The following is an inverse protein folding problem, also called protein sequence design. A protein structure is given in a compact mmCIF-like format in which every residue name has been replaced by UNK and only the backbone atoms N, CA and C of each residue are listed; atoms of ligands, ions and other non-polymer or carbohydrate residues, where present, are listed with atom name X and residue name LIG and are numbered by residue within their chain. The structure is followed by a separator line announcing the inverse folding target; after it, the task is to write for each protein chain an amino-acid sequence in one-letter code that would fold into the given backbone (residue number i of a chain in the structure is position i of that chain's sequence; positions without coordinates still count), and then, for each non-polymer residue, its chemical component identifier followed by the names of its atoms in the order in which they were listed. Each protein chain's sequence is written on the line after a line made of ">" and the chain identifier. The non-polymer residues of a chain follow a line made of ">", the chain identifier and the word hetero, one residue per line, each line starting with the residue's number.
data_IF_685483171361
#
_entry.id   IF_685483171361
#
_cell.length_a   1.000
_cell.length_b   1.000
_cell.length_c   1.000
_cell.angle_alpha   90.00
_cell.angle_beta   90.00
_cell.angle_gamma   90.00
#
_symmetry.space_group_name_H-M   'P 1'
#
loop_
_entity.id
_entity.type
_entity.pdbx_description
1 polymer ?
#
# COMPACT_ATOMS: atom_id res chain seq x y z
N UNK A 1 -5.66 -19.31 31.79
CA UNK A 1 -5.72 -18.57 30.77
C UNK A 1 -5.84 -17.54 30.75
N UNK A 2 -5.04 -16.45 30.64
CA UNK A 2 -5.38 -15.09 30.82
C UNK A 2 -6.00 -14.79 29.71
N UNK A 3 -7.50 -14.51 30.05
CA UNK A 3 -8.73 -13.90 29.02
C UNK A 3 -7.52 -12.19 28.59
N UNK A 4 -8.03 -11.63 26.95
CA UNK A 4 -7.36 -11.06 26.53
C UNK A 4 -8.92 -9.48 27.37
N UNK A 5 -8.29 -8.37 27.71
CA UNK A 5 -8.55 -7.06 28.01
C UNK A 5 -9.59 -6.63 27.05
N UNK A 6 -11.29 -6.86 27.26
CA UNK A 6 -11.70 -5.72 26.35
C UNK A 6 -11.68 -4.53 26.22
N UNK A 7 -11.34 -3.97 24.86
CA UNK A 7 -11.21 -2.59 25.01
C UNK A 7 -12.19 -1.92 24.14
N UNK A 8 -13.32 -0.66 24.34
CA UNK A 8 -14.33 0.03 23.39
C UNK A 8 -14.17 1.52 23.43
N UNK A 9 -14.03 1.70 22.38
CA UNK A 9 -14.13 2.82 22.03
C UNK A 9 -15.27 3.67 21.92
N UNK A 10 -16.03 4.71 22.06
CA UNK A 10 -17.83 5.24 22.13
C UNK A 10 -17.33 5.97 20.77
N UNK A 11 -16.83 5.83 19.57
CA UNK A 11 -16.68 6.61 18.59
C UNK A 11 -15.99 5.53 17.14
N UNK A 12 -16.49 5.59 15.90
CA UNK A 12 -16.70 4.76 14.88
C UNK A 12 -15.33 4.87 14.65
N UNK A 13 -14.47 3.40 14.51
CA UNK A 13 -13.02 3.43 14.13
C UNK A 13 -13.11 4.07 12.46
N UNK A 14 -14.10 3.89 11.38
CA UNK A 14 -14.23 4.68 10.39
C UNK A 14 -13.95 6.10 10.22
N UNK A 15 -13.52 6.66 11.31
CA UNK A 15 -13.17 8.22 11.33
C UNK A 15 -12.11 8.39 10.58
N UNK A 16 -12.35 9.49 9.43
CA UNK A 16 -11.42 10.24 8.88
C UNK A 16 -10.61 10.93 9.37
N UNK A 17 -9.57 10.55 10.23
CA UNK A 17 -8.38 11.90 10.84
C UNK A 17 -8.23 12.87 9.66
N UNK A 18 -8.65 14.39 10.46
CA UNK A 18 -8.10 15.52 10.34
C UNK A 18 -6.80 15.49 9.98
N UNK A 19 -6.35 15.93 8.28
CA UNK A 19 -4.88 16.11 7.89
C UNK A 19 -4.11 16.81 8.58
N UNK A 20 -2.96 16.94 9.18
CA UNK A 20 -1.96 17.75 9.36
C UNK A 20 -1.93 19.19 8.37
N UNK A 21 -2.00 20.46 8.62
CA UNK A 21 -1.67 21.39 7.84
C UNK A 21 -0.10 20.81 6.38
N UNK A 22 0.64 20.13 7.20
CA UNK A 22 1.82 19.78 6.53
C UNK A 22 1.36 19.31 5.25
N UNK A 23 0.43 17.96 6.02
CA UNK A 23 0.13 16.36 5.03
C UNK A 23 -0.91 17.37 4.05
N UNK A 24 -1.58 17.96 4.26
CA UNK A 24 -2.49 18.60 3.48
C UNK A 24 -1.84 19.32 2.43
N UNK A 25 -0.94 20.17 2.83
CA UNK A 25 -0.10 21.25 2.22
C UNK A 25 0.25 20.23 0.66
N UNK A 26 0.95 18.73 1.53
CA UNK A 26 1.69 18.09 0.81
C UNK A 26 0.59 17.65 -0.45
N UNK A 27 -0.34 16.97 -0.06
CA UNK A 27 -1.73 16.49 -1.32
C UNK A 27 -1.82 17.77 -1.76
N UNK A 28 -2.14 18.73 -1.41
CA UNK A 28 -2.56 20.25 -2.13
C UNK A 28 -1.66 20.67 -3.81
N UNK A 29 0.24 20.60 -3.08
CA UNK A 29 0.94 21.01 -3.80
C UNK A 29 1.00 19.60 -4.91
N UNK A 30 0.74 18.59 -4.76
CA UNK A 30 1.16 17.12 -5.42
C UNK A 30 -0.42 17.50 -6.76
N UNK A 31 -1.65 17.43 -5.98
CA UNK A 31 -2.47 18.23 -7.08
C UNK A 31 -2.65 19.14 -8.02
N UNK A 32 -2.16 20.30 -7.78
CA UNK A 32 -1.52 21.19 -8.33
C UNK A 32 -1.11 20.78 -9.50
N UNK A 33 0.23 20.39 -8.40
CA UNK A 33 1.27 20.01 -10.38
C UNK A 33 0.37 18.76 -11.12
N UNK A 34 0.09 17.70 -10.61
CA UNK A 34 -1.03 17.39 -11.69
C UNK A 34 -2.00 17.83 -12.65
N UNK A 35 -2.87 19.27 -12.02
CA UNK A 35 -2.98 20.01 -12.95
C UNK A 35 -2.24 20.99 -13.94
N UNK A 36 -1.07 21.57 -13.13
CA UNK A 36 -0.02 21.96 -13.88
C UNK A 36 0.52 21.01 -15.16
N UNK A 37 0.93 19.64 -14.83
CA UNK A 37 1.11 18.84 -15.89
C UNK A 37 0.41 18.51 -17.33
N UNK A 38 -1.51 18.30 -16.69
CA UNK A 38 -2.42 18.52 -17.70
C UNK A 38 -2.56 19.67 -18.47
N UNK A 39 -2.26 20.51 -18.12
CA UNK A 39 -2.37 21.61 -18.70
C UNK A 39 -0.84 21.89 -20.10
N UNK A 40 -0.05 21.80 -19.30
CA UNK A 40 1.08 21.52 -20.07
C UNK A 40 0.74 20.88 -21.47
N UNK A 41 0.71 19.17 -21.41
CA UNK A 41 0.33 18.41 -21.86
C UNK A 41 -0.59 18.77 -22.95
N UNK A 42 -1.48 19.52 -22.70
CA UNK A 42 -2.84 20.10 -23.76
C UNK A 42 -2.47 21.10 -24.59
N UNK A 43 -1.70 22.17 -24.11
CA UNK A 43 -1.19 23.38 -24.46
C UNK A 43 0.21 22.47 -25.75
N UNK A 44 0.77 21.63 -25.06
CA UNK A 44 2.11 21.53 -26.03
C UNK A 44 1.41 20.70 -27.24
N UNK A 45 0.24 20.00 -26.92
CA UNK A 45 -0.27 19.25 -28.06
C UNK A 45 -1.07 20.38 -29.08
N UNK A 46 -1.68 21.38 -28.43
CA UNK A 46 -2.47 22.66 -29.54
C UNK A 46 -1.65 23.70 -29.99
N UNK A 47 -0.50 23.45 -29.53
CA UNK A 47 0.06 24.76 -29.93
C UNK A 47 1.29 23.86 -31.03
N UNK A 48 1.28 22.91 -31.08
CA UNK A 48 1.79 21.57 -32.20
C UNK A 48 1.08 22.17 -33.19
N UNK A 49 -0.44 21.24 -33.12
CA UNK A 49 -1.29 21.45 -33.91
C UNK A 49 -1.40 22.94 -34.94
N UNK A 50 -1.48 23.85 -33.83
CA UNK A 50 -1.29 25.42 -34.53
C UNK A 50 -0.79 25.77 -35.09
N UNK A 51 0.38 25.26 -35.12
CA UNK A 51 1.84 25.82 -36.24
C UNK A 51 2.08 25.37 -36.96
N UNK A 52 1.33 23.95 -37.66
CA UNK A 52 1.26 23.29 -39.10
C UNK A 52 3.09 22.76 -38.98
N UNK A 53 3.36 22.80 -37.86
CA UNK A 53 4.38 21.97 -37.44
C UNK A 53 4.08 20.30 -37.64
N UNK A 54 3.70 20.24 -38.72
CA UNK A 54 4.06 18.65 -39.25
C UNK A 54 5.10 18.07 -38.82
N UNK A 55 5.48 17.02 -37.97
CA UNK A 55 6.24 16.59 -37.56
C UNK A 55 7.90 16.35 -38.38
N UNK A 56 8.32 17.54 -38.12
CA UNK A 56 9.35 17.84 -38.78
C UNK A 56 10.59 16.77 -37.86
N UNK A 57 10.62 15.30 -38.81
CA UNK A 57 11.35 14.47 -38.53
C UNK A 57 12.76 15.17 -38.42
N UNK A 58 13.20 15.83 -37.50
CA UNK A 58 15.14 15.94 -37.59
C UNK A 58 15.37 14.95 -36.74
N UNK A 59 15.98 14.30 -37.48
CA UNK A 59 16.78 12.88 -36.77
C UNK A 59 17.01 11.85 -35.62
N UNK A 60 16.27 11.08 -35.72
CA UNK A 60 16.43 9.44 -35.12
C UNK A 60 16.28 8.73 -35.88
N UNK A 61 16.85 8.04 -36.41
CA UNK A 61 17.05 7.32 -37.21
C UNK A 61 16.05 5.63 -36.74
N UNK A 62 15.07 5.94 -36.23
CA UNK A 62 14.03 4.96 -36.03
C UNK A 62 12.66 5.62 -35.76
N UNK A 63 12.10 5.24 -36.85
CA UNK A 63 10.58 5.55 -37.28
C UNK A 63 10.20 3.88 -37.13
N UNK A 64 9.08 3.63 -35.66
CA UNK A 64 8.28 3.26 -35.81
C UNK A 64 6.75 3.33 -35.89
N UNK A 65 6.61 3.49 -36.88
CA UNK A 65 5.00 3.80 -37.03
C UNK A 65 4.44 3.34 -36.53
N UNK A 66 3.35 3.98 -35.77
CA UNK A 66 2.38 3.20 -35.01
C UNK A 66 3.43 2.57 -34.04
N UNK A 67 3.90 3.01 -32.62
CA UNK A 67 4.38 2.63 -31.68
C UNK A 67 3.18 1.82 -30.61
N UNK A 68 2.81 0.62 -30.50
CA UNK A 68 1.74 0.10 -29.93
C UNK A 68 1.63 0.69 -28.17
N UNK A 69 1.34 1.75 -27.95
CA UNK A 69 1.47 2.37 -26.64
C UNK A 69 0.25 3.04 -26.01
N UNK A 70 -0.97 2.07 -27.29
CA UNK A 70 -2.46 2.48 -26.64
C UNK A 70 -1.96 1.83 -24.99
N UNK A 71 -3.36 2.98 -24.22
CA UNK A 71 -3.41 2.29 -22.90
C UNK A 71 -2.09 2.24 -22.14
N UNK A 72 -0.70 2.72 -22.23
CA UNK A 72 0.50 2.67 -21.14
C UNK A 72 0.54 4.18 -21.41
N UNK A 73 0.43 4.61 -19.80
CA UNK A 73 0.62 5.97 -19.41
C UNK A 73 2.17 6.36 -19.73
N UNK A 74 2.24 7.57 -20.40
CA UNK A 74 4.05 8.13 -21.11
C UNK A 74 3.96 8.20 -19.21
N UNK A 75 5.49 8.28 -19.14
CA UNK A 75 6.51 8.49 -18.04
C UNK A 75 7.09 9.73 -18.44
N UNK A 76 7.08 10.16 -19.54
CA UNK A 76 8.31 11.40 -20.11
C UNK A 76 7.42 12.93 -19.24
N UNK A 77 8.29 13.36 -18.68
CA UNK A 77 7.35 15.30 -18.02
C UNK A 77 6.96 15.90 -19.01
N UNK A 78 6.31 16.87 -19.51
CA UNK A 78 5.14 17.64 -20.12
C UNK A 78 6.84 18.54 -20.25
N UNK A 79 7.32 19.52 -21.43
CA UNK A 79 7.75 20.90 -21.62
C UNK A 79 6.78 21.81 -20.80
N UNK A 80 8.27 22.91 -20.59
CA UNK A 80 7.96 24.47 -20.28
C UNK A 80 7.03 24.73 -21.37
N UNK A 81 5.89 25.65 -20.93
CA UNK A 81 5.02 26.43 -22.02
C UNK A 81 5.03 27.67 -20.99
N UNK A 82 6.05 29.19 -21.85
CA UNK A 82 6.18 29.89 -21.64
C UNK A 82 4.90 31.11 -21.22
N UNK A 83 3.97 30.70 -21.97
CA UNK A 83 2.79 31.17 -22.21
C UNK A 83 1.94 30.94 -21.00
N UNK A 84 2.14 29.74 -20.22
CA UNK A 84 1.40 29.41 -19.06
C UNK A 84 2.20 29.98 -17.57
N UNK A 85 3.49 29.75 -18.15
CA UNK A 85 4.75 30.30 -16.71
C UNK A 85 3.86 31.10 -15.43
N UNK A 86 2.91 32.63 -16.31
CA UNK A 86 2.60 33.29 -15.30
C UNK A 86 1.47 32.84 -14.50
N UNK A 87 0.28 31.90 -15.30
CA UNK A 87 -0.50 31.52 -14.55
C UNK A 87 0.13 30.29 -13.52
N UNK A 88 0.95 29.46 -14.33
CA UNK A 88 1.47 28.79 -12.94
C UNK A 88 1.87 29.44 -11.55
N UNK A 89 2.70 30.08 -12.17
CA UNK A 89 3.14 31.11 -10.56
C UNK A 89 2.06 31.41 -10.19
N UNK A 90 0.84 32.03 -10.13
CA UNK A 90 -0.24 32.53 -9.46
C UNK A 90 -0.79 31.35 -8.46
N UNK A 91 -0.98 30.24 -9.45
CA UNK A 91 -1.59 28.83 -8.70
C UNK A 91 -0.71 28.53 -7.90
N UNK A 92 0.16 28.81 -8.17
CA UNK A 92 1.60 28.53 -6.88
C UNK A 92 1.14 29.47 -5.46
N UNK A 93 1.64 30.61 -5.92
CA UNK A 93 1.19 31.74 -5.23
C UNK A 93 -0.02 31.40 -4.10
N UNK A 94 -1.36 31.12 -5.11
CA UNK A 94 -2.25 30.81 -4.41
C UNK A 94 -2.50 29.79 -3.27
N UNK A 95 -1.76 28.69 -3.42
CA UNK A 95 -1.14 27.42 -2.44
C UNK A 95 -0.79 28.16 -1.10
N UNK A 96 0.47 28.70 -1.66
CA UNK A 96 1.44 29.47 -0.35
C UNK A 96 0.57 30.90 0.38
N UNK A 97 -0.38 30.85 0.25
CA UNK A 97 -1.16 32.06 0.80
C UNK A 97 -2.12 30.83 1.59
N UNK A 98 -2.42 29.56 1.61
CA UNK A 98 -3.59 28.97 1.51
C UNK A 98 -2.81 29.27 3.72
N UNK A 99 -3.87 29.96 4.83
CA UNK A 99 -3.74 29.66 6.24
C UNK A 99 -4.36 28.76 6.56
N UNK A 100 -4.31 28.42 7.65
CA UNK A 100 -5.06 27.09 8.37
C UNK A 100 -5.11 27.58 9.58
N UNK A 101 -6.54 27.43 10.24
CA UNK A 101 -7.03 27.63 11.58
C UNK A 101 -7.11 26.17 11.96
N UNK A 102 -6.45 26.66 13.21
CA UNK A 102 -6.25 25.75 14.38
C UNK A 102 -7.56 25.21 14.91
N UNK A 103 -8.80 24.78 14.50
CA UNK A 103 -9.66 24.02 15.17
C UNK A 103 -9.75 23.12 15.98
N UNK A 104 -10.30 23.03 17.50
CA UNK A 104 -10.21 21.91 18.02
C UNK A 104 -11.48 21.53 18.57
N UNK A 105 -11.87 20.37 18.76
CA UNK A 105 -13.23 19.57 19.14
C UNK A 105 -13.16 18.35 20.30
N UNK A 106 -13.58 18.54 21.16
CA UNK A 106 -13.52 17.87 22.39
C UNK A 106 -13.47 16.17 21.36
N UNK A 107 -13.77 16.06 20.66
CA UNK A 107 -14.09 14.71 19.91
C UNK A 107 -12.53 14.10 19.49
N UNK A 108 -11.72 15.49 18.62
CA UNK A 108 -10.49 15.30 18.34
C UNK A 108 -9.73 15.52 19.36
N UNK A 109 -9.71 15.98 20.42
CA UNK A 109 -8.80 15.71 21.51
C UNK A 109 -8.92 14.78 22.07
N UNK A 110 -9.95 13.89 22.17
CA UNK A 110 -10.12 12.23 22.62
C UNK A 110 -9.67 11.39 21.42
N UNK A 111 -9.58 11.72 20.08
CA UNK A 111 -8.53 10.92 19.62
C UNK A 111 -6.85 10.68 19.25
N UNK A 112 -6.79 12.26 19.91
CA UNK A 112 -5.57 12.32 20.38
C UNK A 112 -5.10 11.86 21.32
N UNK A 113 -5.56 11.52 22.29
CA UNK A 113 -5.56 11.02 23.62
C UNK A 113 -5.47 9.78 23.35
N UNK A 114 -6.15 9.06 22.95
CA UNK A 114 -6.28 7.42 22.34
C UNK A 114 -5.12 6.99 21.49
N UNK A 115 -4.66 7.99 20.80
CA UNK A 115 -3.38 7.61 19.75
C UNK A 115 -2.32 7.76 20.39
N UNK A 116 -2.28 8.63 21.53
CA UNK A 116 -1.31 8.50 22.12
C UNK A 116 -0.93 7.83 23.13
N UNK A 117 -1.83 7.28 23.72
CA UNK A 117 -2.37 5.99 24.67
C UNK A 117 -2.14 4.56 23.96
N UNK A 118 -2.31 4.54 22.70
CA UNK A 118 -1.74 3.79 22.00
C UNK A 118 -0.28 3.70 21.40
N UNK A 119 -0.24 4.03 20.68
CA UNK A 119 1.36 4.48 20.45
C UNK A 119 2.48 4.18 21.46
N UNK A 120 1.85 4.60 22.94
CA UNK A 120 2.93 4.30 24.33
C UNK A 120 2.90 3.11 24.74
N UNK A 121 1.65 2.25 24.49
CA UNK A 121 1.11 0.54 24.74
C UNK A 121 2.34 -0.28 24.05
N UNK A 122 3.19 -1.34 24.70
CA UNK A 122 3.74 -2.01 24.52
C UNK A 122 2.65 -3.29 24.05
N UNK A 123 1.60 -3.26 24.61
CA UNK A 123 0.23 -3.99 23.88
C UNK A 123 -0.47 -3.77 22.83
N UNK A 124 -0.73 -5.14 22.00
CA UNK A 124 -1.48 -4.71 21.00
C UNK A 124 -2.88 -4.83 20.98
N UNK A 125 -3.74 -4.48 20.30
CA UNK A 125 -5.00 -3.89 19.68
C UNK A 125 -5.78 -4.47 18.72
N UNK A 126 -5.95 -5.55 18.82
CA UNK A 126 -6.80 -6.78 18.28
C UNK A 126 -8.43 -6.45 17.63
N UNK A 127 -8.86 -5.78 16.52
CA UNK A 127 -10.45 -6.14 16.43
C UNK A 127 -10.57 -7.51 16.24
N UNK A 128 -12.02 -7.25 17.17
CA UNK A 128 -12.99 -8.54 16.61
C UNK A 128 -13.42 -8.79 15.41
N UNK A 129 -13.84 -9.90 14.66
CA UNK A 129 -14.54 -10.22 13.59
C UNK A 129 -15.28 -9.04 12.69
N UNK A 130 -16.66 -9.72 13.64
CA UNK A 130 -17.96 -9.51 13.50
C UNK A 130 -18.12 -8.35 14.71
N UNK A 131 -17.72 -8.27 15.62
CA UNK A 131 -18.26 -6.80 16.53
C UNK A 131 -17.36 -5.65 16.92
N UNK A 132 -18.00 -4.47 17.47
CA UNK A 132 -16.98 -3.76 17.45
C UNK A 132 -15.81 -3.09 18.32
N UNK A 133 -15.64 -4.15 19.03
CA UNK A 133 -15.11 -4.94 20.08
C UNK A 133 -13.66 -4.69 19.67
N UNK A 134 -12.81 -4.39 20.58
CA UNK A 134 -11.13 -4.57 20.65
C UNK A 134 -11.13 -5.46 21.65
N UNK A 135 -9.56 -6.43 21.57
CA UNK A 135 -9.30 -6.83 22.59
C UNK A 135 -7.52 -6.12 22.84
N UNK A 136 -7.21 -5.77 23.95
CA UNK A 136 -5.55 -5.52 24.26
C UNK A 136 -5.15 -6.71 24.87
N UNK A 137 -4.27 -7.17 24.28
CA UNK A 137 -3.63 -8.56 24.29
C UNK A 137 -1.39 -8.34 23.99
N UNK A 138 -1.06 -9.08 25.07
CA UNK A 138 0.57 -9.10 24.60
C UNK A 138 1.07 -9.99 23.86
N UNK A 139 1.79 -9.51 23.17
CA UNK A 139 2.79 -9.49 22.26
C UNK A 139 3.12 -11.29 21.80
N UNK A 140 3.45 -11.77 23.40
CA UNK A 140 3.84 -13.00 23.34
C UNK A 140 2.34 -14.08 22.99
N UNK A 141 1.41 -13.64 23.97
CA UNK A 141 -0.01 -14.15 24.01
C UNK A 141 -0.68 -13.81 22.52
N UNK A 142 -0.33 -13.17 21.92
CA UNK A 142 -1.02 -13.34 20.81
C UNK A 142 -0.21 -14.44 19.89
N UNK A 143 1.26 -14.45 19.92
CA UNK A 143 1.69 -14.81 18.86
C UNK A 143 1.54 -16.40 19.03
N UNK A 144 1.29 -16.49 20.55
CA UNK A 144 0.96 -18.11 20.98
C UNK A 144 -0.63 -18.56 20.48
N UNK A 145 -1.55 -17.54 20.88
CA UNK A 145 -2.58 -17.78 20.24
C UNK A 145 -2.81 -18.17 18.44
N UNK A 146 -2.02 -16.93 18.12
CA UNK A 146 -2.14 -17.73 16.81
C UNK A 146 -1.44 -18.28 15.78
N UNK A 147 -0.46 -19.05 16.38
CA UNK A 147 0.61 -20.65 16.16
C UNK A 147 -0.40 -21.23 17.21
N UNK A 148 -1.08 -21.88 17.85
CA UNK A 148 -2.46 -23.05 18.36
C UNK A 148 -3.42 -22.78 17.34
N UNK A 149 -3.87 -22.19 16.79
CA UNK A 149 -5.27 -21.76 15.97
C UNK A 149 -4.99 -22.10 14.82
N UNK A 150 -3.31 -21.74 14.22
CA UNK A 150 -3.05 -22.17 13.13
C UNK A 150 -2.74 -23.58 13.03
N UNK A 151 -2.07 -24.09 13.87
CA UNK A 151 -1.78 -25.78 13.88
C UNK A 151 -3.12 -25.87 14.39
N UNK A 152 -3.38 -25.97 14.91
CA UNK A 152 -4.84 -26.76 15.77
C UNK A 152 -5.35 -27.98 14.86
N UNK A 153 -4.97 -28.03 13.46
CA UNK A 153 -5.92 -29.31 12.85
C UNK A 153 -4.54 -29.86 12.07
N UNK A 154 -3.18 -29.39 12.49
CA UNK A 154 -1.90 -29.81 11.92
C UNK A 154 -1.72 -31.28 13.10
N UNK A 155 -1.25 -32.66 12.78
CA UNK A 155 -1.07 -33.64 13.27
C UNK A 155 0.61 -33.14 13.54
N UNK A 156 0.80 -33.42 14.38
CA UNK A 156 2.41 -33.65 15.19
C UNK A 156 2.48 -34.99 14.82
N UNK A 157 3.16 -35.65 13.43
CA UNK A 157 4.06 -37.05 13.57
C UNK A 157 5.46 -36.95 13.53
N UNK A 158 6.02 -38.13 13.86
CA UNK A 158 7.39 -38.40 13.60
C UNK A 158 7.75 -38.61 12.11
N UNK A 159 9.43 -38.41 12.29
CA UNK A 159 9.56 -38.56 11.21
C UNK A 159 9.44 -39.71 10.10
N UNK A 160 9.01 -40.74 11.09
CA UNK A 160 9.43 -42.21 10.15
C UNK A 160 8.15 -42.06 8.83
N UNK A 161 7.11 -41.76 9.45
CA UNK A 161 5.94 -41.57 8.44
C UNK A 161 6.04 -40.39 7.40
N UNK A 162 6.86 -39.30 7.27
CA UNK A 162 7.09 -38.38 6.43
C UNK A 162 8.31 -39.09 5.15
N UNK A 163 9.05 -39.90 5.64
CA UNK A 163 9.96 -40.65 5.14
C UNK A 163 9.50 -41.05 4.29
N UNK A 164 8.22 -42.27 4.49
CA UNK A 164 7.85 -43.24 4.03
C UNK A 164 6.78 -42.75 2.74
N UNK A 165 6.52 -41.70 3.27
CA UNK A 165 5.57 -40.88 1.94
C UNK A 165 6.53 -40.52 0.87
N UNK A 166 7.56 -39.64 1.37
CA UNK A 166 8.27 -39.42 0.36
C UNK A 166 8.64 -40.50 -0.45
N UNK A 167 9.29 -41.48 0.01
CA UNK A 167 9.78 -42.92 -0.73
C UNK A 167 8.72 -43.36 -1.79
N UNK A 168 7.44 -43.37 -1.52
CA UNK A 168 6.14 -43.82 -2.44
C UNK A 168 5.95 -42.96 -3.25
N UNK A 169 6.09 -41.19 -3.01
CA UNK A 169 6.03 -40.43 -3.62
C UNK A 169 7.20 -40.25 -4.75
N UNK A 170 8.49 -40.78 -4.62
CA UNK A 170 9.47 -40.99 -5.48
C UNK A 170 9.30 -41.89 -6.43
N UNK A 171 8.89 -43.16 -5.69
CA UNK A 171 8.53 -44.38 -6.50
C UNK A 171 7.50 -44.15 -8.04
N UNK A 172 6.58 -43.06 -7.24
CA UNK A 172 5.51 -42.89 -8.55
C UNK A 172 6.29 -41.75 -8.86
N UNK A 173 6.67 -41.08 -8.80
CA UNK A 173 7.34 -39.91 -9.76
C UNK A 173 8.13 -40.08 -10.55
N UNK A 174 8.96 -41.48 -10.56
CA UNK A 174 10.15 -41.83 -11.22
C UNK A 174 9.23 -42.93 -12.55
N UNK A 175 8.08 -43.54 -12.27
CA UNK A 175 6.79 -44.12 -12.98
C UNK A 175 6.45 -43.39 -13.61
N UNK A 176 6.41 -41.95 -13.40
CA UNK A 176 5.82 -40.99 -14.19
C UNK A 176 6.93 -40.05 -15.43
N UNK A 177 7.94 -40.14 -15.04
CA UNK A 177 8.90 -39.77 -15.26
C UNK A 177 9.17 -37.84 -14.90
N UNK A 178 8.62 -37.82 -13.97
CA UNK A 178 8.97 -36.20 -13.53
C UNK A 178 9.69 -36.21 -12.04
N UNK A 179 10.75 -37.22 -11.62
CA UNK A 179 11.08 -36.94 -10.43
C UNK A 179 12.42 -35.99 -10.25
N UNK A 180 12.44 -35.20 -11.45
CA UNK A 180 13.74 -34.38 -11.46
C UNK A 180 13.39 -32.84 -11.02
N UNK A 181 11.50 -33.33 -11.35
CA UNK A 181 10.72 -31.57 -11.12
C UNK A 181 10.13 -31.64 -9.82
N UNK A 182 10.30 -32.76 -8.68
CA UNK A 182 9.44 -32.84 -7.60
C UNK A 182 10.11 -32.76 -6.61
N UNK A 183 9.86 -32.34 -5.36
CA UNK A 183 10.61 -31.41 -3.89
C UNK A 183 10.02 -32.65 -3.10
N UNK A 184 10.74 -32.92 -1.88
CA UNK A 184 10.17 -33.58 -0.59
C UNK A 184 9.03 -32.59 0.09
N UNK A 185 8.71 -33.68 0.54
CA UNK A 185 7.82 -32.84 1.63
C UNK A 185 8.43 -31.80 2.71
N UNK A 186 8.01 -30.50 2.62
CA UNK A 186 8.80 -29.62 3.44
C UNK A 186 8.58 -29.73 4.95
N UNK A 187 10.05 -29.85 5.61
CA UNK A 187 10.04 -29.91 7.65
C UNK A 187 9.80 -28.76 8.00
N UNK A 188 9.40 -28.54 9.24
CA UNK A 188 9.18 -27.97 10.18
C UNK A 188 9.72 -27.97 11.12
N UNK A 189 11.23 -27.78 11.81
CA UNK A 189 11.50 -27.86 13.10
C UNK A 189 10.66 -27.53 13.93
N UNK A 190 10.19 -28.47 15.23
CA UNK A 190 9.34 -28.28 16.03
C UNK A 190 9.80 -27.23 16.70
N UNK A 191 9.50 -26.00 17.27
CA UNK A 191 9.70 -25.21 17.97
C UNK A 191 9.71 -25.51 19.39
N UNK A 192 10.70 -26.26 19.76
CA UNK A 192 11.13 -26.52 20.98
C UNK A 192 10.22 -25.61 22.27
N UNK A 193 9.84 -25.96 23.26
CA UNK A 193 8.93 -25.18 24.24
C UNK A 193 10.23 -24.11 25.20
#
# INVERSE_FOLDING_TARGET
>A
MEQPNQVSFNYSMKNIPIPTANTYKKILIEKVENVIKRMRWKASFFLKTCNNEEDDEEDDEHHPAHTENFGFKSKKCPPQIEELRLFEDDLLRMIENVKFKKVTNQFQDKLRKDVSRIKKSTKLLIPADKTRNMYEIDTQLHEKLLRQHITKNYQTTSMAPVNRINAEARTIAEKLGIDNRMESMATKQASSP
#
